data_IF_025536656216
#
_entry.id   IF_025536656216
#
_cell.length_a   1.000
_cell.length_b   1.000
_cell.length_c   1.000
_cell.angle_alpha   90.00
_cell.angle_beta   90.00
_cell.angle_gamma   90.00
#
_symmetry.space_group_name_H-M   'P 1'
#
loop_
_entity.id
_entity.type
_entity.pdbx_description
1 polymer ?
#
# COMPACT_ATOMS: atom_id res chain seq x y z
N UNK A 1 7.21 -27.66 6.64
CA UNK A 1 6.79 -26.44 6.18
C UNK A 1 7.82 -26.08 5.02
N UNK A 2 7.77 -26.43 3.76
CA UNK A 2 8.29 -25.96 2.73
C UNK A 2 8.40 -24.20 2.74
N UNK A 3 9.94 -24.66 2.45
CA UNK A 3 10.32 -22.88 2.75
C UNK A 3 10.30 -21.84 3.98
N UNK A 4 10.67 -22.63 5.02
CA UNK A 4 10.47 -22.03 6.84
C UNK A 4 11.52 -20.53 6.27
N UNK A 5 12.95 -20.63 5.53
CA UNK A 5 13.59 -18.98 5.64
C UNK A 5 12.72 -18.11 4.25
N UNK A 6 11.66 -18.52 3.96
CA UNK A 6 10.97 -17.04 3.57
C UNK A 6 9.76 -16.39 4.49
N UNK A 7 9.28 -17.42 5.62
CA UNK A 7 9.20 -16.92 6.52
C UNK A 7 9.24 -15.74 7.08
N UNK A 8 8.30 -14.43 7.61
CA UNK A 8 8.45 -13.23 8.04
C UNK A 8 9.20 -12.14 7.49
N UNK A 9 9.63 -12.37 6.21
CA UNK A 9 10.77 -11.18 5.64
C UNK A 9 10.04 -10.76 4.88
N UNK A 10 10.01 -8.97 5.53
CA UNK A 10 9.28 -7.70 5.15
C UNK A 10 9.25 -7.56 3.60
N UNK A 11 7.65 -7.32 3.48
CA UNK A 11 7.61 -7.26 1.79
C UNK A 11 7.74 -5.94 1.22
N UNK A 12 8.96 -5.80 0.72
CA UNK A 12 9.17 -4.61 -0.36
C UNK A 12 8.11 -4.17 -1.53
N UNK A 13 7.74 -5.38 -1.85
CA UNK A 13 6.76 -5.70 -3.69
C UNK A 13 5.72 -4.73 -3.82
N UNK A 14 5.03 -4.02 -2.64
CA UNK A 14 4.28 -3.38 -2.76
C UNK A 14 4.54 -1.74 -3.44
N UNK A 15 5.63 -1.15 -2.46
CA UNK A 15 6.59 -0.51 -2.55
C UNK A 15 7.39 -0.03 -4.12
N UNK A 16 7.63 -0.89 -4.05
CA UNK A 16 8.65 -1.80 -5.58
C UNK A 16 7.84 -1.65 -7.02
N UNK A 17 6.36 -2.30 -6.70
CA UNK A 17 5.33 -2.29 -8.06
C UNK A 17 4.61 -0.67 -7.91
N UNK A 18 4.44 -0.02 -6.55
CA UNK A 18 4.12 1.21 -6.52
C UNK A 18 4.98 2.51 -7.49
N UNK A 19 6.22 1.93 -6.78
CA UNK A 19 7.74 3.07 -7.78
C UNK A 19 7.61 2.34 -9.29
N UNK A 20 7.70 1.17 -9.70
CA UNK A 20 7.86 0.54 -11.10
C UNK A 20 6.47 1.24 -11.77
N UNK A 21 5.37 1.17 -11.39
CA UNK A 21 4.49 1.84 -11.94
C UNK A 21 4.33 3.08 -12.22
N UNK A 22 4.47 4.16 -11.42
CA UNK A 22 4.76 5.27 -11.88
C UNK A 22 6.12 5.66 -12.37
N UNK A 23 7.02 5.16 -12.16
CA UNK A 23 8.13 5.99 -13.27
C UNK A 23 8.07 4.94 -14.54
N UNK A 24 7.66 3.84 -14.81
CA UNK A 24 7.34 3.18 -15.96
C UNK A 24 6.52 3.89 -17.19
N UNK A 25 5.17 4.28 -16.22
CA UNK A 25 4.22 4.50 -17.28
C UNK A 25 4.42 6.00 -17.30
N UNK A 26 5.19 6.56 -16.33
CA UNK A 26 5.31 8.37 -16.65
C UNK A 26 6.32 8.92 -17.87
N UNK A 27 7.20 7.74 -17.57
CA UNK A 27 8.52 7.48 -18.26
C UNK A 27 8.11 7.52 -20.07
N UNK A 28 7.42 6.02 -19.98
CA UNK A 28 6.97 6.08 -21.33
C UNK A 28 5.99 6.83 -21.93
N UNK A 29 5.24 7.45 -21.16
CA UNK A 29 4.32 8.37 -21.50
C UNK A 29 4.95 9.79 -21.93
N UNK A 30 6.04 9.95 -21.20
CA UNK A 30 7.03 11.24 -21.71
C UNK A 30 7.96 10.91 -23.04
N UNK A 31 8.71 9.88 -23.36
CA UNK A 31 8.89 9.61 -24.12
C UNK A 31 8.09 9.83 -25.52
N UNK A 32 6.37 8.85 -25.73
CA UNK A 32 5.49 9.43 -26.37
C UNK A 32 4.99 10.86 -26.44
N UNK A 33 4.66 11.24 -25.55
CA UNK A 33 4.47 12.50 -25.40
C UNK A 33 5.42 13.84 -26.14
N UNK A 34 6.80 13.17 -26.04
CA UNK A 34 7.84 14.21 -26.76
C UNK A 34 7.46 13.98 -28.49
N UNK A 35 7.33 13.46 -29.36
CA UNK A 35 6.74 13.54 -30.42
C UNK A 35 5.98 14.32 -31.00
N UNK A 36 5.06 14.86 -29.85
CA UNK A 36 3.98 15.63 -30.37
C UNK A 36 4.42 16.79 -30.78
N UNK A 37 3.84 17.83 -31.95
CA UNK A 37 4.43 19.08 -32.66
C UNK A 37 4.17 20.31 -32.08
N UNK A 38 5.16 21.27 -32.50
CA UNK A 38 5.46 22.05 -32.25
C UNK A 38 6.28 22.08 -30.01
N UNK A 39 5.68 23.28 -29.50
CA UNK A 39 6.31 23.34 -27.78
C UNK A 39 5.97 21.92 -27.09
N UNK A 40 4.24 21.85 -27.44
CA UNK A 40 4.22 20.43 -27.06
C UNK A 40 4.88 19.11 -26.76
N UNK A 41 5.20 19.46 -27.87
CA UNK A 41 6.39 17.92 -27.59
C UNK A 41 7.57 18.19 -26.51
N UNK A 42 7.91 19.78 -26.05
CA UNK A 42 8.58 20.10 -25.11
C UNK A 42 7.71 20.18 -24.07
N UNK A 43 7.21 20.75 -23.84
CA UNK A 43 6.45 20.82 -22.61
C UNK A 43 5.53 19.53 -21.61
N UNK A 44 4.86 18.97 -22.80
CA UNK A 44 4.53 17.63 -21.70
C UNK A 44 5.10 16.82 -21.43
N UNK A 45 6.40 16.03 -22.27
CA UNK A 45 7.04 15.33 -21.13
C UNK A 45 7.77 15.82 -19.84
N UNK A 46 7.98 17.01 -19.81
CA UNK A 46 8.27 17.47 -18.42
C UNK A 46 7.46 17.23 -17.22
N UNK A 47 6.47 18.00 -18.00
CA UNK A 47 4.95 17.69 -16.65
C UNK A 47 5.05 16.38 -16.48
N UNK A 48 4.59 15.22 -17.00
CA UNK A 48 4.94 14.13 -16.76
C UNK A 48 6.22 13.28 -16.41
N UNK A 49 7.25 13.57 -16.67
CA UNK A 49 8.30 13.06 -16.01
C UNK A 49 8.33 14.23 -14.43
N UNK A 50 7.91 15.08 -14.22
CA UNK A 50 7.97 15.94 -12.94
C UNK A 50 7.35 14.65 -11.85
N UNK A 51 6.44 13.90 -12.41
CA UNK A 51 5.18 13.26 -11.35
C UNK A 51 6.43 12.11 -10.47
N UNK A 52 6.86 11.96 -11.04
CA UNK A 52 8.26 10.70 -10.15
C UNK A 52 9.06 11.91 -8.73
N UNK A 53 9.46 12.66 -9.42
CA UNK A 53 10.34 14.01 -8.83
C UNK A 53 9.11 14.35 -7.92
N UNK A 54 7.66 14.46 -7.80
CA UNK A 54 6.88 14.69 -7.08
C UNK A 54 6.87 13.36 -5.56
N UNK A 55 6.69 12.85 -6.16
CA UNK A 55 6.39 11.24 -5.50
C UNK A 55 7.74 11.52 -5.05
N UNK A 56 8.92 11.17 -5.54
CA UNK A 56 10.20 11.75 -4.66
C UNK A 56 10.48 12.71 -3.67
N UNK A 57 10.03 13.68 -3.49
CA UNK A 57 9.28 14.83 -2.49
C UNK A 57 8.65 14.59 -1.62
N UNK A 58 7.42 14.14 -2.10
CA UNK A 58 6.59 13.17 -0.98
C UNK A 58 6.79 12.64 -0.21
N UNK A 59 7.75 11.31 -0.87
CA UNK A 59 8.48 10.36 0.12
C UNK A 59 9.23 10.70 1.27
N UNK A 60 10.17 11.90 0.77
CA UNK A 60 11.04 12.48 1.68
C UNK A 60 10.21 13.32 2.59
N UNK A 61 9.52 14.03 2.35
CA UNK A 61 9.21 15.59 3.62
C UNK A 61 7.49 14.29 4.03
N UNK A 62 6.96 13.44 3.66
CA UNK A 62 5.70 13.24 4.36
C UNK A 62 5.92 11.70 3.86
N UNK A 63 6.74 10.30 4.67
CA UNK A 63 6.28 9.18 4.40
C UNK A 63 5.21 8.18 4.42
N UNK A 64 4.60 8.69 5.58
CA UNK A 64 3.27 8.32 5.71
C UNK A 64 1.92 8.50 4.58
N UNK A 65 2.52 9.68 4.09
CA UNK A 65 1.38 10.03 2.78
C UNK A 65 1.54 9.45 1.79
N UNK A 66 2.92 9.26 1.73
CA UNK A 66 3.60 7.87 0.41
C UNK A 66 2.64 6.54 0.97
N UNK A 67 3.00 6.30 2.43
CA UNK A 67 1.87 5.07 2.57
C UNK A 67 1.00 4.57 2.40
N UNK A 68 0.28 5.77 2.51
CA UNK A 68 -1.44 5.76 2.44
C UNK A 68 -1.52 5.59 0.76
N UNK A 69 -0.86 6.58 -0.29
CA UNK A 69 -0.90 6.28 -1.55
C UNK A 69 -0.64 4.52 -1.94
N UNK A 70 0.30 3.91 -1.57
CA UNK A 70 1.08 2.92 -1.50
C UNK A 70 -0.21 1.68 -1.20
N UNK A 71 -0.45 2.01 -0.03
CA UNK A 71 -1.76 1.02 0.62
C UNK A 71 -3.09 0.96 -0.60
N UNK A 72 -3.30 2.12 -0.74
CA UNK A 72 -4.70 2.44 -1.68
C UNK A 72 -4.66 2.09 -3.11
N UNK A 73 -3.16 1.98 -3.95
CA UNK A 73 -2.25 1.18 -5.30
C UNK A 73 -2.64 -0.22 -4.54
N UNK A 74 -2.18 -0.56 -3.77
CA UNK A 74 -1.95 -2.14 -3.21
C UNK A 74 -3.41 -3.07 -3.03
N UNK A 75 -5.01 -1.67 -3.17
CA UNK A 75 -6.12 -1.98 -2.78
C UNK A 75 -6.61 -3.07 -4.08
N UNK A 76 -6.26 -2.91 -5.12
CA UNK A 76 -6.19 -3.31 -7.23
C UNK A 76 -5.53 -4.61 -6.45
N UNK A 77 -4.69 -5.18 -6.28
CA UNK A 77 -3.59 -6.69 -5.92
C UNK A 77 -4.67 -7.55 -4.84
N UNK A 78 -5.16 -9.01 -5.31
CA UNK A 78 -6.22 -9.65 -5.12
C UNK A 78 -4.76 -10.41 -3.92
N UNK A 79 -3.44 -10.43 -4.15
CA UNK A 79 -2.52 -10.67 -3.19
C UNK A 79 -2.41 -10.20 -1.56
N UNK A 80 -2.54 -8.97 -1.86
CA UNK A 80 -2.60 -8.19 -0.87
C UNK A 80 -3.89 -8.07 0.23
N UNK A 81 -5.09 -8.50 -0.51
CA UNK A 81 -6.17 -8.64 0.29
C UNK A 81 -6.14 -10.39 0.83
N UNK A 82 -5.35 -10.98 0.10
CA UNK A 82 -5.20 -12.75 1.03
C UNK A 82 -4.22 -11.90 1.68
N UNK A 83 -3.35 -11.01 2.07
CA UNK A 83 -2.69 -11.54 3.36
C UNK A 83 -3.00 -10.58 4.69
N UNK A 84 -4.01 -9.70 4.40
CA UNK A 84 -4.81 -9.10 5.07
C UNK A 84 -5.94 -9.96 5.90
N UNK A 85 -6.29 -10.70 5.01
CA UNK A 85 -7.88 -11.70 5.36
C UNK A 85 -6.95 -12.65 6.20
N UNK A 86 -5.89 -13.30 5.72
CA UNK A 86 -5.03 -14.24 6.71
C UNK A 86 -4.16 -13.59 8.00
N UNK A 87 -3.94 -12.49 7.58
CA UNK A 87 -3.41 -11.70 8.83
C UNK A 87 -4.89 -11.60 9.96
N UNK A 88 -6.10 -10.99 9.68
CA UNK A 88 -7.51 -11.12 10.37
C UNK A 88 -7.83 -12.15 11.18
N UNK A 89 -7.72 -13.25 9.99
CA UNK A 89 -8.38 -14.97 10.33
C UNK A 89 -6.90 -15.28 11.72
N UNK A 90 -5.97 -15.14 11.77
CA UNK A 90 -4.97 -15.53 12.72
C UNK A 90 -5.40 -14.35 13.91
N UNK A 91 -5.82 -13.24 13.92
CA UNK A 91 -6.09 -12.22 15.26
C UNK A 91 -7.56 -13.08 15.38
N UNK A 92 -8.47 -13.86 14.86
CA UNK A 92 -9.58 -14.32 14.85
C UNK A 92 -9.30 -16.06 15.71
N UNK A 93 -8.32 -16.52 15.45
CA UNK A 93 -7.93 -17.64 15.75
C UNK A 93 -7.22 -17.76 17.32
N UNK A 94 -6.34 -16.49 17.35
CA UNK A 94 -5.99 -16.72 18.64
C UNK A 94 -6.78 -16.03 19.84
N UNK A 95 -7.50 -15.32 19.33
CA UNK A 95 -8.51 -14.84 20.37
C UNK A 95 -9.66 -16.09 20.49
N UNK A 96 -10.00 -17.27 19.59
CA UNK A 96 -10.41 -18.26 19.55
C UNK A 96 -10.10 -18.90 20.49
N UNK A 97 -8.63 -19.44 20.90
CA UNK A 97 -8.30 -20.25 21.54
C UNK A 97 -7.51 -19.24 22.91
N UNK A 98 -7.67 -18.27 23.15
CA UNK A 98 -7.40 -17.33 24.45
C UNK A 98 -9.00 -17.31 25.19
N UNK A 99 -10.55 -18.02 23.98
CA UNK A 99 -11.51 -17.70 24.92
C UNK A 99 -12.00 -16.13 25.02
N UNK A 100 -11.31 -15.24 24.35
CA UNK A 100 -11.71 -13.94 23.97
C UNK A 100 -12.89 -13.44 22.74
N UNK A 101 -13.55 -12.79 23.88
CA UNK A 101 -14.71 -11.87 22.58
C UNK A 101 -14.19 -11.23 21.23
N UNK A 102 -14.76 -11.59 20.40
CA UNK A 102 -14.61 -10.63 19.13
C UNK A 102 -16.07 -9.52 18.86
N UNK A 103 -15.35 -8.41 19.54
CA UNK A 103 -16.28 -7.35 19.40
C UNK A 103 -17.29 -6.87 18.02
N UNK A 104 -15.47 -6.35 17.23
CA UNK A 104 -16.16 -5.56 15.70
C UNK A 104 -14.49 -6.43 15.02
N UNK A 105 -14.54 -6.11 13.45
CA UNK A 105 -13.69 -6.56 12.86
C UNK A 105 -13.75 -5.41 11.07
N UNK A 106 -12.69 -5.20 10.63
CA UNK A 106 -12.85 -4.50 9.36
C UNK A 106 -11.59 -5.48 8.48
N UNK A 107 -12.24 -5.75 7.45
CA UNK A 107 -11.25 -6.08 6.15
C UNK A 107 -11.20 -4.93 5.10
N UNK A 108 -11.79 -4.07 5.44
CA UNK A 108 -11.25 -2.95 4.84
C UNK A 108 -9.65 -2.11 4.67
N UNK A 109 -9.55 -2.05 3.21
CA UNK A 109 -8.20 -1.86 3.49
C UNK A 109 -7.70 -0.70 3.72
N UNK A 110 -7.02 -0.88 4.57
CA UNK A 110 -6.27 0.50 5.67
C UNK A 110 -7.23 1.18 6.56
N UNK A 111 -8.17 0.21 7.09
CA UNK A 111 -9.07 0.55 8.07
C UNK A 111 -8.74 -1.18 9.30
N UNK A 112 -7.48 -2.16 8.79
CA UNK A 112 -7.81 -3.76 8.83
C UNK A 112 -7.32 -3.71 10.34
N UNK A 113 -8.92 -4.52 11.32
CA UNK A 113 -8.47 -4.01 12.76
C UNK A 113 -9.52 -5.32 12.97
N UNK A 114 -8.93 -6.25 14.25
CA UNK A 114 -9.90 -7.18 15.10
C UNK A 114 -9.57 -6.65 16.41
N UNK A 115 -11.11 -5.96 17.01
CA UNK A 115 -11.40 -5.91 18.50
C UNK A 115 -11.59 -6.25 19.12
N UNK A 116 -10.73 -7.13 20.52
CA UNK A 116 -10.91 -7.30 21.48
C UNK A 116 -11.30 -6.99 22.70
N UNK A 117 -10.96 -5.54 22.70
CA UNK A 117 -11.22 -4.62 24.42
C UNK A 117 -12.69 -4.12 23.12
N UNK A 118 -13.79 -3.28 24.36
CA UNK A 118 -13.95 -2.44 24.11
C UNK A 118 -13.75 -1.25 23.91
N UNK A 119 -13.93 -0.14 23.04
CA UNK A 119 -12.99 1.45 22.97
C UNK A 119 -13.44 2.28 24.36
N UNK A 120 -14.50 1.66 25.29
CA UNK A 120 -14.51 2.23 27.10
C UNK A 120 -13.76 1.83 27.66
N UNK A 121 -13.51 0.75 27.76
CA UNK A 121 -12.04 -0.16 28.01
C UNK A 121 -10.78 0.67 28.29
N UNK A 122 -10.87 0.19 26.48
CA UNK A 122 -9.50 0.96 26.08
C UNK A 122 -8.65 2.53 26.70
N UNK A 123 -10.18 3.24 26.74
CA UNK A 123 -9.89 4.91 27.00
C UNK A 123 -9.39 4.74 28.65
N UNK A 124 -10.05 3.53 29.55
CA UNK A 124 -9.51 3.96 31.13
C UNK A 124 -8.03 2.91 31.27
N UNK A 125 -7.31 2.28 30.18
CA UNK A 125 -6.11 1.69 30.26
C UNK A 125 -5.35 2.94 30.17
#
# INVERSE_FOLDING_TARGET
IKNAENLAIPSVRNDAAFLFTVVGTTGFLAVLAGQLPGDWGFFVPYLIGSISLVVLAVGSISPGLLQAAISGFSSVFPDYQERIAKHEAAHFLVAYLLGLPILDYSLDIGKEHVNLINDKLEKLI
#
